data_IF_630436395461
#
_entry.id   IF_630436395461
#
_cell.length_a   1.000
_cell.length_b   1.000
_cell.length_c   1.000
_cell.angle_alpha   90.00
_cell.angle_beta   90.00
_cell.angle_gamma   90.00
#
_symmetry.space_group_name_H-M   'P 1'
#
loop_
_entity.id
_entity.type
_entity.pdbx_description
1 polymer ?
#
# COMPACT_ATOMS: atom_id res chain seq x y z
N UNK A 1 20.51 -6.88 4.07
CA UNK A 1 20.69 -7.31 5.65
C UNK A 1 19.19 -7.32 6.52
N UNK A 2 18.06 -8.47 6.43
CA UNK A 2 17.40 -7.90 7.44
C UNK A 2 17.29 -7.64 8.91
N UNK A 3 17.02 -6.62 9.88
CA UNK A 3 16.87 -6.39 10.87
C UNK A 3 15.49 -7.00 11.46
N UNK A 4 15.03 -7.65 12.95
CA UNK A 4 14.12 -7.37 13.32
C UNK A 4 14.23 -6.44 14.57
N UNK A 5 13.25 -5.73 14.69
CA UNK A 5 13.19 -4.52 15.53
C UNK A 5 12.03 -4.75 16.69
N UNK A 6 11.54 -5.17 18.06
CA UNK A 6 10.67 -5.69 18.88
C UNK A 6 9.99 -4.31 18.94
N UNK A 7 8.49 -4.44 18.79
CA UNK A 7 8.12 -2.63 18.96
C UNK A 7 6.93 -3.35 20.61
N UNK A 8 7.35 -2.32 21.51
CA UNK A 8 6.01 -2.47 23.07
C UNK A 8 4.89 -2.76 22.32
N UNK A 9 4.33 -3.91 23.28
CA UNK A 9 2.77 -4.30 22.96
C UNK A 9 2.18 -3.11 22.72
N UNK A 10 2.49 -2.21 24.07
CA UNK A 10 1.24 -0.91 24.10
C UNK A 10 1.38 -0.19 22.87
N UNK A 11 2.51 -0.22 21.90
CA UNK A 11 2.52 1.20 21.08
C UNK A 11 1.90 0.04 20.41
N UNK A 12 1.78 -0.95 19.60
CA UNK A 12 0.84 -2.13 18.87
C UNK A 12 -0.22 -1.81 18.88
N UNK A 13 -0.78 -2.02 20.24
CA UNK A 13 -2.14 -1.93 20.58
C UNK A 13 -2.93 -0.31 20.33
N UNK A 14 -2.33 0.72 20.58
CA UNK A 14 -2.47 1.88 20.21
C UNK A 14 -2.36 2.24 18.79
N UNK A 15 -1.31 1.51 17.45
CA UNK A 15 -1.53 1.56 16.33
C UNK A 15 -2.96 0.56 15.89
N UNK A 16 -3.09 -0.11 16.35
CA UNK A 16 -4.19 -0.88 15.66
C UNK A 16 -5.75 -0.09 16.27
N UNK A 17 -5.97 0.57 17.31
CA UNK A 17 -6.84 0.80 17.46
C UNK A 17 -7.11 2.06 16.58
N UNK A 18 -6.28 2.58 16.18
CA UNK A 18 -5.88 3.93 15.06
C UNK A 18 -6.20 3.51 13.87
N UNK A 19 -6.17 2.11 13.43
CA UNK A 19 -6.35 1.55 12.06
C UNK A 19 -5.48 1.34 11.46
N UNK A 20 -4.31 1.95 12.15
CA UNK A 20 -2.78 2.17 11.73
C UNK A 20 -1.95 0.80 11.17
N UNK A 21 -1.05 0.78 10.33
CA UNK A 21 -0.32 -0.47 10.06
C UNK A 21 1.10 -0.22 10.31
N UNK A 22 1.76 -0.73 11.40
CA UNK A 22 2.91 -0.80 12.45
C UNK A 22 3.97 -0.42 11.52
N UNK A 23 4.02 -1.44 10.27
CA UNK A 23 4.80 -1.95 9.14
C UNK A 23 5.71 -0.38 8.49
N UNK A 24 4.02 0.31 8.24
CA UNK A 24 3.76 1.84 7.28
C UNK A 24 4.27 2.48 8.15
N UNK A 25 4.04 2.49 9.42
CA UNK A 25 4.59 3.84 10.44
C UNK A 25 5.70 3.77 10.73
N UNK A 26 6.60 2.54 10.63
CA UNK A 26 8.16 2.07 10.69
C UNK A 26 8.46 3.21 9.80
N UNK A 27 7.85 2.39 8.26
CA UNK A 27 8.81 3.72 6.81
C UNK A 27 8.05 4.98 6.76
N UNK A 28 7.13 5.54 7.88
CA UNK A 28 7.02 6.68 7.42
C UNK A 28 7.77 7.40 8.90
N UNK A 29 7.96 6.83 9.96
CA UNK A 29 8.75 7.67 10.49
C UNK A 29 10.58 7.23 10.29
N UNK A 30 10.86 6.33 9.90
CA UNK A 30 11.96 6.67 9.37
C UNK A 30 12.56 7.34 8.45
N UNK A 31 11.76 7.41 7.58
CA UNK A 31 11.56 8.59 6.37
C UNK A 31 11.74 9.64 6.79
N UNK A 32 10.87 9.64 7.94
CA UNK A 32 10.88 11.80 8.40
C UNK A 32 12.11 11.93 9.17
N UNK A 33 12.49 10.86 9.82
CA UNK A 33 13.92 11.33 10.80
C UNK A 33 14.81 11.16 10.02
N UNK A 34 14.85 10.51 9.10
CA UNK A 34 16.41 10.76 8.39
C UNK A 34 16.53 11.53 6.98
N UNK A 35 15.09 12.17 6.97
CA UNK A 35 14.69 13.22 5.67
C UNK A 35 15.40 12.48 4.55
N UNK A 36 14.88 10.98 4.39
CA UNK A 36 15.38 10.14 3.19
C UNK A 36 14.45 10.93 1.86
N UNK A 37 15.29 10.66 1.02
CA UNK A 37 14.85 11.08 -0.07
C UNK A 37 13.53 10.35 -0.79
N UNK A 38 12.49 11.05 -1.40
CA UNK A 38 11.40 10.82 -1.88
C UNK A 38 11.78 9.49 -2.77
N UNK A 39 12.40 8.92 -3.37
CA UNK A 39 12.57 8.06 -4.41
C UNK A 39 12.69 6.75 -3.42
N UNK A 40 13.86 6.78 -2.14
CA UNK A 40 14.60 6.24 -1.36
C UNK A 40 13.39 5.57 -0.69
N UNK A 41 12.50 6.37 -0.22
CA UNK A 41 10.75 6.14 0.94
C UNK A 41 10.29 4.89 -0.54
N UNK A 42 9.98 5.74 -1.87
CA UNK A 42 9.13 4.84 -3.04
C UNK A 42 9.50 3.10 -3.03
N UNK A 43 11.05 3.25 -3.45
CA UNK A 43 11.87 1.94 -3.00
C UNK A 43 11.11 1.20 -1.77
N UNK A 44 11.36 1.78 -0.25
CA UNK A 44 11.25 1.24 0.43
C UNK A 44 9.54 0.54 0.77
N UNK A 45 8.81 1.66 0.17
CA UNK A 45 7.48 0.83 0.46
C UNK A 45 6.93 -0.43 -0.92
N UNK A 46 7.61 -0.31 -1.95
CA UNK A 46 7.61 -1.53 -2.81
C UNK A 46 8.31 -2.41 -2.31
N UNK A 47 9.28 -2.55 -1.93
CA UNK A 47 9.63 -3.78 -0.69
C UNK A 47 8.54 -4.22 -0.02
N UNK A 48 8.44 -3.67 0.66
CA UNK A 48 7.08 -3.84 2.27
C UNK A 48 6.07 -4.53 1.33
N UNK A 49 5.40 -3.62 -0.22
CA UNK A 49 4.33 -4.71 -0.85
C UNK A 49 4.81 -5.44 -1.40
N UNK A 50 5.98 -6.09 -1.40
CA UNK A 50 6.22 -7.40 -2.34
C UNK A 50 6.29 -8.10 -0.82
N UNK A 51 6.48 -8.10 0.01
CA UNK A 51 6.10 -9.02 1.16
C UNK A 51 4.92 -8.67 1.61
N UNK A 52 3.71 -8.04 1.54
CA UNK A 52 2.66 -8.39 1.94
C UNK A 52 2.27 -9.16 0.40
N UNK A 53 2.79 -9.13 -0.53
CA UNK A 53 1.59 -9.99 -1.75
C UNK A 53 2.03 -11.22 -1.14
N UNK A 54 3.59 -11.78 -1.17
CA UNK A 54 4.06 -13.35 -0.45
C UNK A 54 2.90 -13.58 0.57
N UNK A 55 2.79 -12.61 1.86
CA UNK A 55 1.50 -13.39 2.75
C UNK A 55 0.45 -13.31 2.02
N UNK A 56 0.02 -12.70 1.37
CA UNK A 56 -1.17 -12.52 0.46
C UNK A 56 -1.56 -14.37 -0.06
N UNK A 57 -0.26 -13.97 -0.94
CA UNK A 57 -0.42 -15.49 -1.48
C UNK A 57 -0.10 -16.36 -0.60
N UNK A 58 -0.08 -16.77 0.85
CA UNK A 58 0.12 -17.76 1.73
C UNK A 58 -1.11 -17.49 2.42
N UNK A 59 -1.98 -16.67 2.57
CA UNK A 59 -3.01 -16.68 3.01
C UNK A 59 -4.07 -17.27 2.22
N UNK A 60 -4.04 -17.04 1.06
CA UNK A 60 -4.94 -17.47 -0.32
C UNK A 60 -4.60 -19.19 -0.42
N UNK A 61 -3.46 -19.97 -0.32
CA UNK A 61 -2.77 -21.22 -0.13
C UNK A 61 -3.59 -21.85 1.02
N UNK A 62 -3.82 -21.07 2.42
CA UNK A 62 -4.34 -21.72 3.64
C UNK A 62 -5.91 -21.78 3.47
N UNK A 63 -6.61 -20.58 2.34
CA UNK A 63 -7.64 -20.77 2.47
C UNK A 63 -8.67 -19.61 3.48
N UNK A 64 -7.98 -18.83 3.70
CA UNK A 64 -8.06 -17.42 4.47
C UNK A 64 -8.34 -16.35 3.93
N UNK A 65 -9.59 -16.03 3.60
CA UNK A 65 -9.73 -14.58 3.14
C UNK A 65 -9.66 -13.52 3.80
N UNK A 66 -10.12 -13.43 5.08
CA UNK A 66 -9.99 -12.86 6.22
C UNK A 66 -8.48 -11.69 5.98
N UNK A 67 -7.18 -12.66 6.34
CA UNK A 67 -5.98 -12.13 6.13
C UNK A 67 -5.53 -12.02 4.78
N UNK A 68 -6.05 -12.96 3.47
CA UNK A 68 -5.71 -12.49 2.49
C UNK A 68 -6.35 -11.36 1.51
N UNK A 69 -7.50 -10.85 2.09
CA UNK A 69 -7.71 -9.37 1.28
C UNK A 69 -7.04 -8.25 2.69
N UNK A 70 -6.85 -8.34 3.72
CA UNK A 70 -6.08 -7.59 4.24
C UNK A 70 -4.75 -7.30 3.82
N UNK A 71 -3.81 -9.08 3.17
CA UNK A 71 -2.64 -8.72 2.94
C UNK A 71 -2.78 -7.74 1.48
N UNK A 72 -3.34 -8.08 0.55
CA UNK A 72 -4.12 -8.13 -0.64
C UNK A 72 -4.24 -5.73 -1.16
N UNK A 73 -4.73 -5.73 0.66
CA UNK A 73 -5.17 -4.09 0.46
C UNK A 73 -4.16 -4.00 1.39
N UNK A 74 -3.13 -3.98 2.03
CA UNK A 74 -1.87 -3.49 2.08
C UNK A 74 -0.97 -3.14 0.96
N UNK A 75 -1.00 -4.46 0.20
CA UNK A 75 0.06 -4.39 -0.73
C UNK A 75 -0.37 -2.93 -2.10
N UNK A 76 -1.63 -2.72 -2.13
CA UNK A 76 -2.39 -1.40 -3.11
C UNK A 76 -2.12 -0.13 -1.95
N UNK A 77 -1.94 -0.42 -0.80
CA UNK A 77 -2.18 0.79 0.18
C UNK A 77 -0.79 1.65 -0.18
N UNK A 78 0.54 0.75 -0.13
CA UNK A 78 2.10 0.96 0.09
C UNK A 78 2.45 0.98 -1.32
N UNK A 79 1.83 0.98 -2.74
CA UNK A 79 2.07 0.97 -4.21
C UNK A 79 1.24 2.59 -4.37
N UNK A 80 0.04 2.32 -4.28
CA UNK A 80 -0.24 3.89 -3.64
C UNK A 80 0.37 4.85 -3.35
N UNK A 81 0.58 4.54 -2.08
CA UNK A 81 1.30 5.81 -1.31
C UNK A 81 3.36 5.70 -2.23
N UNK A 82 3.95 4.77 -2.26
CA UNK A 82 4.78 5.01 -3.51
C UNK A 82 4.81 5.69 -4.48
N UNK A 83 3.82 5.52 -5.48
CA UNK A 83 3.57 6.06 -6.35
C UNK A 83 3.53 7.32 -6.13
N UNK A 84 2.58 8.05 -5.05
CA UNK A 84 2.16 9.43 -4.86
C UNK A 84 3.34 10.20 -4.67
N UNK A 85 4.23 9.43 -3.60
CA UNK A 85 5.92 10.14 -3.33
C UNK A 85 6.06 10.38 -4.67
N UNK A 86 6.61 9.44 -5.83
CA UNK A 86 7.76 9.36 -6.48
C UNK A 86 6.94 10.49 -7.57
N UNK A 87 5.96 10.56 -7.89
CA UNK A 87 5.00 11.40 -8.90
C UNK A 87 4.43 12.76 -8.25
N UNK A 88 5.01 12.78 -6.81
CA UNK A 88 4.26 14.18 -6.06
C UNK A 88 2.90 14.34 -6.59
N UNK A 89 2.41 13.55 -5.77
CA UNK A 89 0.65 13.88 -6.30
C UNK A 89 0.38 14.75 -5.49
N UNK A 90 -0.85 15.50 -5.98
CA UNK A 90 -1.45 16.98 -4.95
C UNK A 90 -2.23 16.57 -3.63
N UNK A 91 -2.77 15.54 -3.56
CA UNK A 91 -2.74 14.94 -2.23
C UNK A 91 -1.77 15.07 -1.21
N UNK A 92 -0.53 14.81 -1.45
CA UNK A 92 0.18 14.61 -0.37
C UNK A 92 0.34 15.90 0.19
N UNK A 93 0.09 16.97 -0.31
CA UNK A 93 -0.20 18.39 0.69
C UNK A 93 -1.08 18.22 1.81
N UNK A 94 -2.69 17.11 1.29
CA UNK A 94 -3.29 16.99 2.43
C UNK A 94 -2.44 15.90 3.65
N UNK A 95 -2.17 14.66 3.06
CA UNK A 95 -1.57 14.05 3.80
C UNK A 95 -0.52 14.71 5.14
N UNK A 96 0.05 15.47 4.49
CA UNK A 96 1.37 16.19 5.31
C UNK A 96 0.50 16.93 6.31
N UNK A 97 -0.23 17.42 6.27
CA UNK A 97 -1.55 18.43 6.84
C UNK A 97 -1.67 17.31 8.28
N UNK A 98 -2.41 16.39 7.63
CA UNK A 98 -3.34 15.56 8.32
C UNK A 98 -1.81 14.69 9.30
N UNK A 99 -0.93 14.39 8.68
CA UNK A 99 0.44 13.90 9.45
C UNK A 99 0.28 11.99 9.36
N UNK A 100 -0.88 11.72 8.53
CA UNK A 100 -0.95 10.32 7.88
C UNK A 100 -2.06 10.10 7.10
N UNK A 101 -1.89 8.58 6.42
CA UNK A 101 -3.06 8.47 4.68
C UNK A 101 -4.02 7.82 5.85
N UNK A 102 -5.16 8.49 5.55
CA UNK A 102 -6.92 8.12 5.70
C UNK A 102 -7.18 7.26 4.57
N UNK A 103 -7.68 6.48 4.42
CA UNK A 103 -8.73 5.41 2.90
C UNK A 103 -9.03 6.74 2.63
N UNK A 104 -9.78 7.55 2.57
CA UNK A 104 -10.07 8.22 1.45
C UNK A 104 -8.90 9.31 0.77
N UNK A 105 -8.08 9.44 1.76
CA UNK A 105 -7.18 10.11 1.23
C UNK A 105 -5.78 9.46 0.10
N UNK A 106 -5.85 8.01 0.32
CA UNK A 106 -5.45 7.08 -0.47
C UNK A 106 -6.59 6.85 -1.75
N UNK A 107 -7.84 6.70 -1.77
CA UNK A 107 -8.27 6.84 -2.99
C UNK A 107 -8.14 8.20 -3.85
N UNK A 108 -8.31 9.11 -2.88
CA UNK A 108 -7.78 10.48 -3.98
C UNK A 108 -6.45 10.54 -4.59
N UNK A 109 -5.19 10.01 -3.55
CA UNK A 109 -4.12 9.97 -4.31
C UNK A 109 -3.95 8.58 -5.66
N UNK A 110 -5.03 7.72 -5.38
CA UNK A 110 -5.64 6.76 -6.46
C UNK A 110 -5.83 7.21 -7.84
N UNK A 111 -6.85 8.45 -7.58
CA UNK A 111 -7.43 9.25 -8.27
C UNK A 111 -6.41 10.15 -9.42
N UNK A 112 -5.52 10.87 -8.54
CA UNK A 112 -4.29 11.72 -8.86
C UNK A 112 -3.51 11.23 -9.85
N UNK A 113 -2.96 10.09 -9.07
CA UNK A 113 -2.18 9.31 -9.85
C UNK A 113 -2.73 8.36 -11.23
N UNK A 114 -4.02 8.21 -11.91
CA UNK A 114 -4.36 7.90 -12.48
C UNK A 114 -4.57 9.01 -13.91
N UNK A 115 -4.65 9.90 -13.62
CA UNK A 115 -4.37 11.30 -14.28
C UNK A 115 -3.19 11.85 -14.54
N UNK A 116 -2.17 11.48 -13.90
CA UNK A 116 -0.41 11.68 -13.65
C UNK A 116 -0.10 10.86 -14.84
N UNK A 117 -0.59 9.47 -14.57
CA UNK A 117 0.34 8.33 -15.25
C UNK A 117 -0.64 8.17 -16.72
N UNK A 118 -2.02 8.31 -16.71
CA UNK A 118 -2.52 8.50 -18.02
C UNK A 118 -3.31 7.01 -17.97
N UNK A 119 -3.31 5.87 -16.85
CA UNK A 119 -3.83 4.90 -17.12
C UNK A 119 -5.09 5.12 -15.45
N UNK A 120 -5.87 4.67 -15.87
CA UNK A 120 -7.39 4.22 -15.18
C UNK A 120 -7.26 3.09 -14.69
N UNK A 121 -6.29 1.94 -14.83
CA UNK A 121 -6.19 0.75 -14.17
C UNK A 121 -5.49 1.13 -12.63
N UNK A 122 -5.27 1.80 -12.18
CA UNK A 122 -4.38 2.32 -11.08
C UNK A 122 -5.24 2.35 -10.02
N UNK A 123 -6.15 3.59 -10.72
CA UNK A 123 -7.80 3.36 -9.60
C UNK A 123 -8.48 2.62 -10.07
N UNK A 124 -9.02 1.74 -10.59
CA UNK A 124 -9.44 0.76 -10.51
C UNK A 124 -8.99 -0.75 -9.74
N UNK A 125 -7.77 -0.58 -9.64
CA UNK A 125 -6.96 -1.45 -8.73
C UNK A 125 -6.96 -1.02 -7.45
N UNK A 126 -6.92 0.21 -7.21
CA UNK A 126 -7.41 0.45 -5.54
C UNK A 126 -8.75 0.59 -5.32
N UNK A 127 -9.46 0.34 -6.11
CA UNK A 127 -11.28 0.52 -6.06
C UNK A 127 -11.46 -0.84 -5.17
N UNK A 128 -10.51 -1.96 -6.40
CA UNK A 128 -10.73 -3.30 -5.81
C UNK A 128 -10.06 -3.77 -4.36
N UNK A 129 -9.18 -3.22 -4.05
CA UNK A 129 -7.91 -3.14 -3.16
C UNK A 129 -9.43 -2.71 -1.76
N UNK A 130 -9.74 -2.00 -2.02
CA UNK A 130 -10.90 -1.31 -0.95
C UNK A 130 -12.04 -2.17 -0.93
N UNK A 131 -12.65 -2.81 -2.25
CA UNK A 131 -13.93 -3.35 -2.02
C UNK A 131 -13.31 -4.56 -1.36
N UNK A 132 -12.47 -5.58 -1.22
CA UNK A 132 -11.76 -6.42 -0.43
C UNK A 132 -11.58 -5.97 0.60
N UNK A 133 -10.94 -5.31 1.16
CA UNK A 133 -10.56 -4.50 2.49
C UNK A 133 -12.42 -4.67 3.53
N UNK A 134 -13.26 -4.11 2.41
CA UNK A 134 -14.32 -3.64 3.23
C UNK A 134 -15.35 -5.34 3.32
N UNK A 135 -15.12 -5.97 2.25
CA UNK A 135 -16.31 -7.15 2.25
C UNK A 135 -15.63 -8.25 2.96
N UNK A 136 -14.16 -8.51 2.67
CA UNK A 136 -13.52 -9.94 2.86
C UNK A 136 -12.86 -9.38 4.05
N UNK A 137 -11.92 -8.59 4.71
CA UNK A 137 -11.48 -7.89 5.89
C UNK A 137 -12.47 -7.77 6.81
N UNK A 138 -13.33 -6.76 6.79
CA UNK A 138 -14.24 -6.17 7.74
C UNK A 138 -15.75 -6.55 8.06
N UNK A 139 -16.02 -7.27 7.02
CA UNK A 139 -17.42 -7.85 7.07
C UNK A 139 -17.59 -9.23 6.95
N UNK A 140 -16.61 -9.91 6.63
CA UNK A 140 -15.37 -11.59 6.03
C UNK A 140 -17.06 -11.88 5.77
N UNK A 141 -17.71 -11.34 4.83
CA UNK A 141 -18.24 -11.69 3.61
C UNK A 141 -17.89 -12.74 2.74
N UNK A 142 -16.59 -12.35 2.17
CA UNK A 142 -15.99 -12.83 0.23
C UNK A 142 -15.76 -14.12 1.02
N UNK A 143 -15.71 -15.63 0.16
CA UNK A 143 -15.10 -16.69 -0.25
C UNK A 143 -13.37 -16.10 -0.52
N UNK A 144 -12.66 -17.22 -0.50
CA UNK A 144 -11.55 -17.32 -0.80
C UNK A 144 -11.18 -17.03 -2.15
N UNK A 145 -12.13 -17.53 -3.25
CA UNK A 145 -12.39 -17.72 -4.51
C UNK A 145 -12.93 -16.11 -4.57
N UNK A 146 -13.90 -15.63 -4.11
CA UNK A 146 -13.96 -13.82 -4.64
C UNK A 146 -12.46 -13.03 -3.94
N UNK A 147 -11.88 -13.31 -3.26
CA UNK A 147 -10.83 -12.67 -2.71
C UNK A 147 -9.71 -13.00 -4.01
N UNK A 148 -9.44 -13.79 -4.09
CA UNK A 148 -8.47 -14.37 -5.45
C UNK A 148 -8.34 -13.60 -6.62
N UNK A 149 -9.66 -13.64 -6.77
CA UNK A 149 -10.21 -12.67 -8.16
C UNK A 149 -9.16 -11.02 -7.67
N UNK A 150 -9.13 -10.73 -7.04
CA UNK A 150 -8.41 -9.42 -6.75
C UNK A 150 -7.00 -9.10 -7.10
N UNK A 151 -6.41 -10.75 -6.45
CA UNK A 151 -4.76 -10.92 -6.54
C UNK A 151 -4.18 -10.25 -7.75
N UNK A 152 -4.63 -10.91 -9.22
CA UNK A 152 -4.38 -10.16 -10.30
C UNK A 152 -3.99 -8.61 -10.70
N UNK A 153 -5.21 -8.37 -10.13
CA UNK A 153 -5.52 -6.59 -10.22
C UNK A 153 -4.32 -6.34 -9.59
N UNK A 154 -4.07 -6.63 -8.09
CA UNK A 154 -3.62 -5.98 -6.73
C UNK A 154 -2.01 -6.59 -7.08
N UNK A 155 -1.22 -7.54 -7.75
CA UNK A 155 -0.14 -7.47 -8.86
C UNK A 155 0.45 -6.81 -9.91
N UNK A 156 -0.55 -7.03 -10.72
CA UNK A 156 -0.85 -5.83 -11.54
C UNK A 156 -0.26 -3.95 -10.96
N UNK A 157 -0.71 -3.91 -9.96
CA UNK A 157 -0.15 -2.50 -9.64
C UNK A 157 0.93 -2.39 -8.84
N UNK A 158 1.33 -3.25 -8.30
CA UNK A 158 2.93 -3.75 -7.90
C UNK A 158 3.79 -3.76 -9.18
N UNK A 159 3.52 -4.33 -9.66
CA UNK A 159 4.25 -4.16 -10.94
C UNK A 159 4.88 -3.34 -11.72
N UNK A 160 3.66 -2.37 -11.89
CA UNK A 160 3.23 -1.31 -12.49
C UNK A 160 4.17 -0.20 -11.70
N UNK A 161 3.39 -0.53 -10.30
CA UNK A 161 4.11 0.94 -9.76
C UNK A 161 5.54 0.73 -9.63
N UNK A 162 6.19 -0.78 -9.68
CA UNK A 162 7.83 -0.74 -9.35
C UNK A 162 8.50 -0.39 -11.46
N UNK A 163 7.61 -0.61 -12.23
CA UNK A 163 8.28 0.12 -13.51
C UNK A 163 8.02 1.64 -13.74
N UNK A 164 7.04 2.22 -12.79
CA UNK A 164 6.68 3.86 -13.60
C UNK A 164 8.00 4.25 -12.57
N UNK A 165 7.87 3.91 -11.63
CA UNK A 165 9.42 4.88 -10.43
C UNK A 165 10.30 4.30 -11.49
N UNK A 166 10.59 3.23 -11.73
CA UNK A 166 12.40 3.28 -12.50
C UNK A 166 11.95 3.85 -14.10
N UNK A 167 11.25 4.07 -14.58
CA UNK A 167 10.83 4.58 -15.61
C UNK A 167 10.76 6.65 -15.13
N UNK A 168 10.61 6.87 -14.41
CA UNK A 168 10.61 8.05 -13.56
C UNK A 168 11.87 8.54 -13.70
N UNK A 169 13.01 7.41 -12.85
CA UNK A 169 14.20 8.15 -12.46
C UNK A 169 14.86 7.96 -13.51
N UNK A 170 14.95 6.78 -14.83
CA UNK A 170 15.87 7.00 -15.76
C UNK A 170 15.84 7.85 -16.51
N UNK A 171 14.55 8.87 -15.95
CA UNK A 171 14.17 10.07 -16.93
C UNK A 171 15.24 11.31 -16.73
N UNK A 172 15.62 11.39 -15.21
CA UNK A 172 16.10 12.18 -14.16
C UNK A 172 17.38 12.08 -14.14
N UNK A 173 18.08 11.12 -14.48
CA UNK A 173 19.46 10.74 -14.62
C UNK A 173 20.29 11.47 -16.77
#
# INVERSE_FOLDING_TARGET
MEKTVVIPRRLVEEVEKRGLSVESLVVDALSKALDLDPEVVAEARLELAAKFMEEADEYLGKGDPVQASEKLYKVAEECIKALAEGFNAPTLEKVRERGRWDTWLLGMAATDLSRILGDERVHLAWSKAYEIHVWGFHEAKYRVEDVAAARPVVKWLLDFAGEALRKARSRRE
#
